data_IF_182166784334
#
_entry.id   IF_182166784334
#
_cell.length_a   1.000
_cell.length_b   1.000
_cell.length_c   1.000
_cell.angle_alpha   90.00
_cell.angle_beta   90.00
_cell.angle_gamma   90.00
#
_symmetry.space_group_name_H-M   'P 1'
#
loop_
_entity.id
_entity.type
_entity.pdbx_description
1 polymer ?
#
# COMPACT_ATOMS: atom_id res chain seq x y z
N UNK A 1 -3.85 8.15 14.08
CA UNK A 1 -2.85 7.80 13.32
C UNK A 1 -3.19 7.11 12.05
N UNK A 2 -4.07 6.46 11.41
CA UNK A 2 -3.95 6.26 10.00
C UNK A 2 -4.99 6.85 9.43
N UNK A 3 -5.58 8.14 9.84
CA UNK A 3 -5.68 9.19 8.63
C UNK A 3 -5.27 10.12 8.42
N UNK A 4 -3.61 10.17 8.90
CA UNK A 4 -2.29 10.28 7.67
C UNK A 4 -1.79 9.74 7.25
N UNK A 5 -1.92 8.38 6.74
CA UNK A 5 -1.46 7.57 5.68
C UNK A 5 -1.97 7.52 4.48
N UNK A 6 -1.75 6.67 3.24
CA UNK A 6 -2.12 7.24 2.37
C UNK A 6 -3.61 5.89 2.05
N UNK A 7 -4.85 6.67 1.79
CA UNK A 7 -5.73 6.28 2.34
C UNK A 7 -6.52 4.91 1.00
N UNK A 8 -5.66 4.82 0.43
CA UNK A 8 -5.46 3.58 -1.01
C UNK A 8 -4.65 2.63 -0.33
N UNK A 9 -3.60 2.96 -0.45
CA UNK A 9 -2.35 2.03 0.30
C UNK A 9 -3.06 1.02 1.82
N UNK A 10 -3.91 1.65 2.44
CA UNK A 10 -4.67 1.14 3.51
C UNK A 10 -5.83 0.30 3.20
N UNK A 11 -6.43 0.74 2.20
CA UNK A 11 -7.26 0.15 1.75
C UNK A 11 -6.61 -1.73 1.29
N UNK A 12 -5.74 -1.34 0.10
CA UNK A 12 -4.86 -2.13 0.00
C UNK A 12 -4.73 -3.48 0.53
N UNK A 13 -3.39 -3.11 1.93
CA UNK A 13 -3.30 -3.49 2.70
C UNK A 13 -4.27 -4.41 3.62
N UNK A 14 -5.38 -3.66 4.19
CA UNK A 14 -6.72 -4.17 4.42
C UNK A 14 -7.48 -5.49 3.69
N UNK A 15 -7.00 -5.01 2.77
CA UNK A 15 -7.70 -6.30 1.47
C UNK A 15 -6.94 -7.58 1.28
N UNK A 16 -5.50 -7.28 1.18
CA UNK A 16 -4.61 -8.41 1.36
C UNK A 16 -4.68 -9.48 2.62
N UNK A 17 -4.97 -8.62 3.67
CA UNK A 17 -4.93 -9.55 4.87
C UNK A 17 -6.35 -9.97 4.84
N UNK A 18 -7.51 -9.75 4.87
CA UNK A 18 -8.77 -10.30 5.39
C UNK A 18 -8.94 -11.05 3.91
N UNK A 19 -8.59 -11.13 2.42
CA UNK A 19 -8.56 -11.93 1.77
C UNK A 19 -7.11 -12.86 1.54
N UNK A 20 -6.55 -13.17 1.89
CA UNK A 20 -5.09 -13.54 1.85
C UNK A 20 -4.88 -14.47 3.11
N UNK A 21 -5.03 -14.05 4.34
CA UNK A 21 -5.37 -14.75 5.25
C UNK A 21 -5.92 -16.52 5.67
N UNK A 22 -6.92 -16.55 4.58
CA UNK A 22 -7.48 -17.88 4.77
C UNK A 22 -6.85 -18.72 2.79
N UNK A 23 -6.18 -18.38 2.24
CA UNK A 23 -5.65 -19.10 1.23
C UNK A 23 -4.84 -19.79 1.24
N UNK A 24 -4.14 -20.53 0.39
CA UNK A 24 -2.83 -21.19 0.14
C UNK A 24 -1.78 -19.89 0.23
N UNK A 25 -0.64 -20.21 0.62
CA UNK A 25 0.17 -19.55 0.81
C UNK A 25 0.88 -18.80 -0.69
N UNK A 26 0.37 -19.62 -1.58
CA UNK A 26 0.92 -19.00 -3.25
C UNK A 26 -0.02 -18.03 -3.69
N UNK A 27 -0.92 -18.13 -3.30
CA UNK A 27 -2.66 -17.25 -3.61
C UNK A 27 -2.31 -15.88 -2.87
N UNK A 28 -2.40 -16.30 -1.80
CA UNK A 28 -1.90 -15.20 -0.61
C UNK A 28 -1.00 -13.95 -1.02
N UNK A 29 -0.09 -14.66 -1.09
CA UNK A 29 1.70 -13.99 -2.31
C UNK A 29 0.91 -13.23 -3.19
N UNK A 30 0.05 -14.48 -4.30
CA UNK A 30 0.37 -13.74 -5.40
C UNK A 30 -1.16 -12.05 -5.34
N UNK A 31 -2.07 -12.46 -4.53
CA UNK A 31 -2.97 -11.29 -4.32
C UNK A 31 -2.44 -10.04 -3.29
N UNK A 32 -1.32 -10.30 -2.37
CA UNK A 32 -0.47 -9.41 -2.03
C UNK A 32 0.16 -8.47 -3.04
N UNK A 33 1.05 -9.72 -4.03
CA UNK A 33 1.43 -8.87 -4.60
C UNK A 33 0.99 -7.73 -5.85
N UNK A 34 -0.35 -8.46 -6.46
CA UNK A 34 -1.66 -7.47 -7.09
C UNK A 34 -2.08 -6.30 -5.51
N UNK A 35 -2.23 -6.47 -4.83
CA UNK A 35 -2.34 -5.10 -4.20
C UNK A 35 -1.06 -3.97 -4.28
N UNK A 36 0.06 -4.80 -3.99
CA UNK A 36 1.14 -4.01 -3.80
C UNK A 36 1.32 -3.17 -5.57
N UNK A 37 1.23 -3.79 -6.89
CA UNK A 37 1.16 -3.12 -8.04
C UNK A 37 -0.18 -1.93 -8.03
N UNK A 38 -1.18 -2.40 -7.38
CA UNK A 38 -1.90 -1.11 -7.62
C UNK A 38 -1.67 -0.02 -6.65
N UNK A 39 -0.74 0.15 -5.91
CA UNK A 39 -0.11 1.06 -5.16
C UNK A 39 0.68 1.92 -5.97
N UNK A 40 1.57 1.35 -7.03
CA UNK A 40 2.40 1.86 -7.73
C UNK A 40 2.11 3.40 -8.89
N UNK A 41 0.65 2.97 -9.37
CA UNK A 41 -0.56 3.77 -10.10
C UNK A 41 -0.96 5.01 -9.22
N UNK A 42 -0.21 5.71 -7.73
CA UNK A 42 -0.88 6.20 -6.81
C UNK A 42 0.09 7.18 -6.61
N UNK A 43 -0.14 8.43 -7.17
CA UNK A 43 0.76 9.71 -6.34
C UNK A 43 1.24 9.46 -5.06
N UNK A 44 0.72 8.94 -3.86
CA UNK A 44 1.04 8.42 -2.58
C UNK A 44 2.22 7.58 -2.31
N UNK A 45 2.61 6.93 -3.68
CA UNK A 45 3.55 6.11 -3.58
C UNK A 45 4.70 6.33 -3.81
N UNK A 46 4.56 7.22 -5.17
CA UNK A 46 5.35 7.74 -5.16
C UNK A 46 6.19 9.26 -4.25
N UNK A 47 5.37 9.81 -3.57
CA UNK A 47 5.62 10.50 -2.62
C UNK A 47 6.13 9.57 -1.63
N UNK A 48 5.75 9.26 -1.21
CA UNK A 48 6.18 7.89 -0.08
C UNK A 48 7.71 7.35 -0.24
N UNK A 49 8.10 7.01 -1.66
CA UNK A 49 9.39 6.69 -2.18
C UNK A 49 10.07 7.39 -2.00
N UNK A 50 9.97 8.33 -2.75
CA UNK A 50 10.78 9.78 -2.49
C UNK A 50 10.98 10.35 -1.00
N UNK A 51 10.12 10.74 -0.56
CA UNK A 51 10.23 11.19 0.85
C UNK A 51 11.54 10.01 1.73
N UNK A 52 11.28 8.87 1.79
CA UNK A 52 11.78 7.75 2.10
C UNK A 52 13.26 8.26 1.60
N UNK A 53 13.81 7.94 0.27
CA UNK A 53 15.18 7.97 -0.28
C UNK A 53 15.75 9.64 0.41
N UNK A 54 15.03 10.50 0.28
CA UNK A 54 15.01 12.00 1.05
C UNK A 54 15.11 12.35 2.40
N UNK A 55 14.50 10.90 3.41
CA UNK A 55 15.05 11.36 4.78
C UNK A 55 14.45 12.16 5.00
N UNK A 56 12.68 12.75 4.43
CA UNK A 56 12.08 13.54 4.97
C UNK A 56 10.38 12.94 5.54
N UNK A 57 9.61 13.89 5.68
CA UNK A 57 8.55 12.76 6.01
C UNK A 57 7.63 12.77 4.79
N UNK A 58 7.09 12.18 4.84
CA UNK A 58 6.23 12.43 2.94
C UNK A 58 4.54 13.09 2.76
N UNK A 59 4.40 13.65 2.25
CA UNK A 59 2.95 14.09 2.43
C UNK A 59 1.69 13.61 1.50
N UNK A 60 1.01 12.67 1.94
CA UNK A 60 0.13 11.74 1.54
C UNK A 60 -1.15 13.06 1.30
N UNK A 61 -1.65 13.13 -0.08
CA UNK A 61 -2.82 13.75 -0.42
C UNK A 61 -3.80 12.43 -0.64
N UNK A 62 -3.95 10.98 -0.61
CA UNK A 62 -5.02 10.50 -1.01
C UNK A 62 -5.19 10.04 -2.10
N UNK A 63 -4.22 10.71 -3.32
CA UNK A 63 -4.15 10.44 -5.00
C UNK A 63 -3.34 9.44 -5.04
#
# INVERSE_FOLDING_TARGET
KLAGMPGFAVKMAKHAVNFGCDQALESACRLEAECCAQCFSTDDQKEGMKAFLEKRKPAFTGR
#
